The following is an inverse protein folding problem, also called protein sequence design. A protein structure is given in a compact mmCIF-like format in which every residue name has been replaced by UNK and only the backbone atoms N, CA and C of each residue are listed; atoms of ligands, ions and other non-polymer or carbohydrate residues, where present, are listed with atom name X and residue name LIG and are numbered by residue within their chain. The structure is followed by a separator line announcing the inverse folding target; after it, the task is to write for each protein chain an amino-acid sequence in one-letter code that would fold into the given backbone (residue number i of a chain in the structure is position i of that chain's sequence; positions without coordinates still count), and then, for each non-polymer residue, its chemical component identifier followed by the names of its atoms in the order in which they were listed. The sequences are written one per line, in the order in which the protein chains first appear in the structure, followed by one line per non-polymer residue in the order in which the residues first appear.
data_IF_163591407435
#
_entry.id   IF_163591407435
#
_cell.length_a   1.000
_cell.length_b   1.000
_cell.length_c   1.000
_cell.angle_alpha   90.00
_cell.angle_beta   90.00
_cell.angle_gamma   90.00
#
_symmetry.space_group_name_H-M   'P 1'
#
loop_
_entity.id
_entity.type
_entity.pdbx_description
1 polymer ?
#
# COMPACT_ATOMS: atom_id res chain seq x y z
N UNK A 1 25.76 -2.12 6.08
CA UNK A 1 24.92 -0.93 5.20
C UNK A 1 24.06 -1.28 4.23
N UNK A 2 22.90 -2.43 3.97
CA UNK A 2 22.62 -3.03 2.94
C UNK A 2 20.73 -2.42 2.89
N UNK A 3 20.57 -1.71 4.12
CA UNK A 3 19.19 -1.80 4.23
C UNK A 3 17.76 -0.60 3.22
N UNK A 4 18.84 0.34 2.52
CA UNK A 4 18.08 1.14 2.18
C UNK A 4 17.74 1.96 0.60
N UNK A 5 18.49 0.39 -0.40
CA UNK A 5 18.60 1.17 -1.74
C UNK A 5 17.49 0.03 -2.29
N UNK A 6 17.19 -1.11 -1.60
CA UNK A 6 16.37 -2.13 -2.57
C UNK A 6 15.05 -1.33 -2.04
N UNK A 7 14.52 -0.71 -0.96
CA UNK A 7 13.00 0.04 -1.25
C UNK A 7 12.06 0.46 -2.30
N UNK A 8 13.06 1.60 -2.69
CA UNK A 8 12.42 2.05 -3.99
C UNK A 8 12.35 0.98 -5.31
N UNK A 9 13.64 -0.02 -5.18
CA UNK A 9 13.15 -1.31 -6.71
C UNK A 9 12.55 -2.30 -6.17
N UNK A 10 12.14 -2.40 -5.09
CA UNK A 10 11.08 -3.60 -4.31
C UNK A 10 9.63 -2.78 -4.99
N UNK A 11 9.58 -1.63 -4.52
CA UNK A 11 8.14 -1.21 -5.21
C UNK A 11 7.69 -0.78 -6.82
N UNK A 12 9.00 -0.46 -7.56
CA UNK A 12 8.77 -0.77 -8.71
C UNK A 12 8.55 -1.87 -9.55
N UNK A 13 9.32 -3.21 -8.81
CA UNK A 13 9.10 -4.25 -9.30
C UNK A 13 7.65 -4.81 -9.46
N UNK A 14 7.37 -4.52 -7.93
CA UNK A 14 5.62 -4.80 -7.88
C UNK A 14 4.67 -4.52 -8.07
N UNK A 15 4.68 -2.70 -8.52
CA UNK A 15 3.92 -2.30 -9.45
C UNK A 15 4.22 -2.69 -11.10
N UNK A 16 5.68 -3.00 -11.22
CA UNK A 16 5.61 -3.67 -12.98
C UNK A 16 4.76 -4.98 -13.33
N UNK A 17 5.25 -6.05 -11.93
CA UNK A 17 4.67 -6.87 -11.62
C UNK A 17 2.95 -7.20 -11.69
N UNK A 18 2.35 -6.23 -11.01
CA UNK A 18 0.99 -5.57 -11.36
C UNK A 18 0.56 -5.47 -12.36
N UNK A 19 1.32 -4.50 -13.20
CA UNK A 19 0.96 -4.53 -14.75
C UNK A 19 1.16 -5.50 -15.77
N UNK A 20 1.83 -6.25 -15.06
CA UNK A 20 1.90 -7.98 -16.02
C UNK A 20 1.27 -8.97 -15.66
N UNK A 21 0.52 -8.73 -15.36
CA UNK A 21 -0.85 -9.85 -13.85
C UNK A 21 -0.19 -10.90 -13.09
N UNK A 22 0.67 -10.18 -12.91
CA UNK A 22 1.62 -11.36 -12.17
C UNK A 22 1.51 -10.97 -10.56
N UNK A 23 0.40 -10.87 -10.08
CA UNK A 23 -0.55 -10.48 -9.03
C UNK A 23 0.16 -10.64 -7.46
N UNK A 24 0.41 -11.85 -7.49
CA UNK A 24 0.86 -13.07 -6.13
C UNK A 24 2.63 -12.41 -6.10
N UNK A 25 3.63 -12.36 -7.19
CA UNK A 25 4.80 -11.56 -6.80
C UNK A 25 4.98 -10.28 -6.97
N UNK A 26 3.53 -9.74 -7.15
CA UNK A 26 3.69 -8.28 -6.97
C UNK A 26 3.21 -8.00 -5.33
N UNK A 27 2.22 -8.30 -4.67
CA UNK A 27 1.90 -8.75 -3.13
C UNK A 27 3.04 -9.26 -2.62
N UNK A 28 3.94 -9.90 -2.72
CA UNK A 28 4.78 -9.82 -1.99
C UNK A 28 6.05 -8.88 -1.95
N UNK A 29 6.12 -8.36 -2.93
CA UNK A 29 7.32 -7.26 -3.42
C UNK A 29 6.83 -5.85 -2.37
N UNK A 30 5.17 -5.82 -2.46
CA UNK A 30 4.60 -4.61 -1.80
C UNK A 30 4.67 -5.02 -0.34
N UNK A 31 4.14 -5.97 0.07
CA UNK A 31 4.74 -6.33 1.49
C UNK A 31 6.01 -6.18 2.02
N UNK A 32 7.06 -6.43 1.24
CA UNK A 32 8.49 -5.69 1.98
C UNK A 32 8.40 -4.70 1.25
N UNK A 33 7.76 -3.68 0.73
CA UNK A 33 8.10 -2.22 0.37
C UNK A 33 7.35 -1.46 1.60
N UNK A 34 5.82 -1.87 2.13
CA UNK A 34 5.19 -1.61 2.73
C UNK A 34 6.26 -1.83 4.65
N UNK A 35 6.80 -2.49 4.56
CA UNK A 35 7.77 -2.79 5.68
C UNK A 35 8.91 -1.76 5.83
N UNK A 36 8.70 -1.83 4.67
CA UNK A 36 10.04 -0.30 4.25
C UNK A 36 9.80 1.01 4.71
N UNK A 37 8.42 1.25 5.01
CA UNK A 37 7.77 2.43 4.58
C UNK A 37 7.41 3.30 3.88
N UNK A 38 7.43 2.27 2.71
CA UNK A 38 6.74 3.26 1.21
C UNK A 38 5.28 3.04 1.21
N UNK A 39 4.16 4.29 1.74
CA UNK A 39 3.25 4.65 1.72
C UNK A 39 2.37 4.00 0.45
N UNK A 40 2.97 4.10 -0.46
CA UNK A 40 2.15 3.44 -1.80
C UNK A 40 2.32 1.91 -2.29
N UNK A 41 2.48 1.70 -1.17
CA UNK A 41 2.79 -0.06 -1.00
C UNK A 41 1.34 -0.45 -0.70
N UNK A 42 0.98 0.00 0.64
CA UNK A 42 -0.52 -0.64 1.46
C UNK A 42 -1.81 -0.03 0.31
N UNK A 43 -1.30 0.87 -0.46
CA UNK A 43 -2.38 1.38 -1.50
C UNK A 43 -2.56 0.30 -2.47
N UNK A 44 -1.45 -0.46 -2.81
CA UNK A 44 -1.74 -1.30 -3.85
C UNK A 44 -1.64 -2.87 -3.20
N UNK A 45 -1.56 -3.03 -1.85
CA UNK A 45 -2.22 -4.27 -1.15
C UNK A 45 -3.24 -4.48 -1.14
N UNK A 46 -3.93 -3.26 -0.63
CA UNK A 46 -5.41 -2.60 -0.50
C UNK A 46 -5.93 -3.14 -2.06
N UNK A 47 -5.57 -2.66 -3.14
CA UNK A 47 -6.31 -2.46 -4.82
C UNK A 47 -6.56 -4.36 -5.01
N UNK A 48 -5.54 -5.45 -4.55
CA UNK A 48 -5.10 -6.35 -4.76
C UNK A 48 -6.06 -7.23 -4.10
N UNK A 49 -6.55 -6.84 -2.74
CA UNK A 49 -7.51 -7.21 -2.01
C UNK A 49 -9.19 -7.20 -2.40
N UNK A 50 -9.13 -5.87 -2.66
CA UNK A 50 -10.14 -5.38 -3.34
C UNK A 50 -10.58 -6.33 -4.67
N UNK A 51 -9.45 -6.42 -5.40
CA UNK A 51 -9.47 -6.99 -6.72
C UNK A 51 -10.05 -8.47 -6.87
N UNK A 52 -9.37 -9.07 -6.13
CA UNK A 52 -8.75 -10.36 -5.75
C UNK A 52 -7.58 -10.42 -6.96
N UNK A 53 -6.44 -9.80 -6.83
CA UNK A 53 -5.64 -10.24 -7.33
C UNK A 53 -4.43 -10.72 -6.77
N UNK A 54 -3.98 -11.98 -6.98
CA UNK A 54 -2.79 -12.84 -6.41
C UNK A 54 -3.62 -13.06 -5.19
N UNK A 55 -4.72 -13.07 -4.70
CA UNK A 55 -5.37 -13.29 -3.32
C UNK A 55 -6.68 -13.37 -3.32
N UNK A 56 -7.15 -13.97 -1.91
CA UNK A 56 -8.41 -14.02 -2.39
C UNK A 56 -9.54 -12.77 -2.13
N UNK A 57 -10.40 -12.30 -2.89
CA UNK A 57 -11.25 -11.48 -2.61
C UNK A 57 -11.36 -11.01 -1.57
N UNK A 58 -11.20 -9.75 -0.39
CA UNK A 58 -11.53 -9.48 0.42
C UNK A 58 -11.47 -8.65 0.91
N UNK A 59 -12.50 -7.33 0.55
CA UNK A 59 -13.07 -6.02 0.18
C UNK A 59 -12.71 -5.32 2.37
N UNK A 60 -12.97 -5.98 3.19
CA UNK A 60 -13.07 -5.60 4.36
C UNK A 60 -11.18 -5.68 4.50
N UNK A 61 -10.30 -6.33 4.49
CA UNK A 61 -8.98 -6.07 4.40
C UNK A 61 -8.74 -5.37 3.73
N UNK A 62 -9.01 -4.98 2.03
CA UNK A 62 -8.73 -3.85 1.56
C UNK A 62 -8.97 -2.79 2.19
N UNK A 63 -10.08 -2.39 2.50
CA UNK A 63 -10.49 -1.41 3.37
C UNK A 63 -9.28 -0.66 4.55
N UNK A 64 -8.74 -1.68 5.26
CA UNK A 64 -7.92 -1.88 6.47
C UNK A 64 -6.74 -1.32 5.84
N UNK A 65 -5.93 -1.79 4.45
CA UNK A 65 -5.28 -1.60 3.99
C UNK A 65 -4.97 -0.15 3.49
N UNK A 66 -6.62 0.33 2.65
CA UNK A 66 -6.33 1.92 2.23
C UNK A 66 -6.34 2.49 3.79
N UNK A 67 -7.12 2.22 4.75
CA UNK A 67 -7.13 3.04 5.99
C UNK A 67 -5.72 3.61 6.82
N UNK A 68 -4.45 2.03 6.92
CA UNK A 68 -3.68 2.48 6.95
C UNK A 68 -2.64 3.05 5.86
N UNK A 69 -2.59 3.27 4.74
CA UNK A 69 -2.17 4.35 3.94
C UNK A 69 -2.81 5.78 3.94
N UNK A 70 -3.58 5.49 4.09
CA UNK A 70 -3.93 7.22 4.27
C UNK A 70 -3.43 7.56 6.03
N UNK A 71 -3.29 6.84 6.99
CA UNK A 71 -2.68 7.18 8.47
C UNK A 71 -1.22 7.58 7.90
N UNK A 72 -0.54 7.01 7.27
CA UNK A 72 0.90 6.83 6.97
C UNK A 72 0.81 8.16 6.01
N UNK A 73 0.33 7.85 4.93
CA UNK A 73 0.18 9.55 3.99
C UNK A 73 0.29 10.64 4.71
N UNK A 74 -0.61 11.11 5.83
CA UNK A 74 -1.07 12.34 6.83
C UNK A 74 0.44 12.43 7.57
N UNK A 75 1.62 11.18 8.26
CA UNK A 75 2.28 11.36 8.71
C UNK A 75 3.72 12.37 7.41
N UNK A 76 3.44 12.14 6.82
CA UNK A 76 4.59 12.82 5.56
C UNK A 76 4.15 14.46 5.29
N UNK A 77 2.49 14.29 5.49
CA UNK A 77 1.86 15.88 5.30
C UNK A 77 2.08 16.65 6.78
N UNK A 78 2.97 17.52 7.49
CA UNK A 78 2.83 18.52 7.94
C UNK A 78 2.10 19.24 7.19
N UNK A 79 0.65 19.66 7.16
CA UNK A 79 -0.03 20.29 7.04
C UNK A 79 -1.63 20.37 7.48
N UNK A 80 -1.48 21.51 8.42
CA UNK A 80 -2.67 21.34 9.12
C UNK A 80 -4.08 21.19 8.93
N UNK A 81 -4.93 19.86 9.06
CA UNK A 81 -6.38 19.41 9.07
C UNK A 81 -7.59 20.26 8.10
N UNK A 82 -8.79 19.28 7.75
CA UNK A 82 -10.06 20.11 8.31
C UNK A 82 -10.36 18.91 9.03
N UNK A 83 -10.98 19.54 10.14
CA UNK A 83 -11.68 18.90 11.11
C UNK A 83 -13.15 17.96 10.38
N UNK A 84 -13.60 17.09 11.52
CA UNK A 84 -14.75 16.30 11.39
C UNK A 84 -15.96 17.66 12.15
N UNK A 85 -16.42 18.51 11.45
CA UNK A 85 -17.54 18.89 11.99
C UNK A 85 -18.73 17.96 11.21
N UNK A 86 -19.05 17.05 11.59
CA UNK A 86 -19.95 15.75 11.37
C UNK A 86 -20.13 14.93 12.19
N UNK A 87 -20.91 15.53 13.47
CA UNK A 87 -21.96 14.66 14.36
C UNK A 87 -22.16 15.15 15.18
N UNK A 88 -23.03 15.90 15.06
CA UNK A 88 -24.27 16.79 16.19
C UNK A 88 -24.92 18.19 15.97
#
# INVERSE_FOLDING_TARGET
MHGSVLAGALLNRGINSYKAGHYEAALHDLFIADKQGHMKAARYIGLCYENGYGVKKDVKKAAEWFHKAASRGDETKNAPKPSPRANA
#
